data_IF_759534286332
#
_entry.id   IF_759534286332
#
_cell.length_a   1.000
_cell.length_b   1.000
_cell.length_c   1.000
_cell.angle_alpha   90.00
_cell.angle_beta   90.00
_cell.angle_gamma   90.00
#
_symmetry.space_group_name_H-M   'P 1'
#
loop_
_entity.id
_entity.type
_entity.pdbx_description
1 polymer ?
#
# COMPACT_ATOMS: atom_id res chain seq x y z
N UNK A 1 -24.86 -7.06 7.04
CA UNK A 1 -24.61 -6.95 5.65
C UNK A 1 -22.87 -6.24 5.60
N UNK A 2 -22.49 -5.78 6.90
CA UNK A 2 -21.23 -5.29 7.03
C UNK A 2 -19.58 -6.58 7.46
N UNK A 3 -20.78 -7.42 8.22
CA UNK A 3 -19.81 -8.66 8.22
C UNK A 3 -19.79 -9.69 6.97
N UNK A 4 -21.00 -9.71 6.23
CA UNK A 4 -21.03 -10.38 4.81
C UNK A 4 -19.84 -9.71 4.04
N UNK A 5 -19.70 -8.49 3.85
CA UNK A 5 -19.17 -7.81 3.17
C UNK A 5 -17.49 -7.53 3.44
N UNK A 6 -17.18 -7.72 4.30
CA UNK A 6 -16.05 -8.51 5.17
C UNK A 6 -15.19 -9.95 4.76
N UNK A 7 -16.78 -11.15 4.85
CA UNK A 7 -16.46 -11.84 4.68
C UNK A 7 -15.67 -11.97 3.19
N UNK A 8 -16.21 -11.46 1.98
CA UNK A 8 -15.63 -11.31 0.93
C UNK A 8 -14.81 -10.74 0.64
N UNK A 9 -14.52 -9.70 1.53
CA UNK A 9 -12.70 -9.06 0.99
C UNK A 9 -11.61 -10.00 1.51
N UNK A 10 -12.18 -10.65 2.54
CA UNK A 10 -10.87 -11.53 3.22
C UNK A 10 -10.77 -12.76 2.05
N UNK A 11 -12.00 -13.07 1.71
CA UNK A 11 -11.93 -14.64 0.49
C UNK A 11 -11.20 -14.19 -0.68
N UNK A 12 -11.46 -12.88 -1.25
CA UNK A 12 -10.56 -12.69 -2.42
C UNK A 12 -9.28 -12.15 -2.33
N UNK A 13 -8.73 -11.47 -0.92
CA UNK A 13 -7.47 -11.53 -0.43
C UNK A 13 -6.21 -12.73 -0.56
N UNK A 14 -7.26 -13.44 0.60
CA UNK A 14 -7.16 -15.02 0.71
C UNK A 14 -6.37 -15.74 -0.60
N UNK A 15 -7.63 -15.64 -1.46
CA UNK A 15 -7.49 -16.19 -3.21
C UNK A 15 -6.42 -15.83 -3.66
N UNK A 16 -6.48 -14.36 -3.54
CA UNK A 16 -5.35 -13.62 -4.43
C UNK A 16 -4.11 -14.16 -3.96
N UNK A 17 -3.65 -14.58 -2.86
CA UNK A 17 -2.68 -14.75 -1.96
C UNK A 17 -2.27 -16.35 -2.48
N UNK A 18 -3.27 -17.21 -1.91
CA UNK A 18 -3.25 -18.46 -2.75
C UNK A 18 -2.26 -18.32 -4.31
N UNK A 19 -3.28 -17.71 -5.29
CA UNK A 19 -2.38 -17.83 -6.46
C UNK A 19 -1.42 -17.22 -6.99
N UNK A 20 -0.95 -16.25 -5.78
CA UNK A 20 0.38 -15.98 -5.82
C UNK A 20 1.71 -16.62 -5.32
N UNK A 21 1.09 -17.14 -4.30
CA UNK A 21 1.84 -18.27 -3.72
C UNK A 21 2.20 -19.85 -4.55
N UNK A 22 1.16 -19.70 -5.56
CA UNK A 22 1.19 -21.27 -6.67
C UNK A 22 1.57 -20.74 -7.99
N UNK A 23 1.86 -19.04 -7.96
CA UNK A 23 2.65 -18.57 -8.73
C UNK A 23 1.29 -18.92 -10.49
N UNK A 24 -0.14 -19.30 -10.05
CA UNK A 24 -1.07 -18.89 -10.88
C UNK A 24 -1.78 -17.47 -11.12
N UNK A 25 -1.33 -16.69 -10.52
CA UNK A 25 -2.17 -15.22 -10.68
C UNK A 25 -2.06 -14.74 -12.21
N UNK A 26 -2.80 -14.56 -12.76
CA UNK A 26 -2.52 -13.53 -14.05
C UNK A 26 -1.90 -12.43 -13.53
N UNK A 27 -0.78 -11.84 -14.01
CA UNK A 27 -0.18 -10.85 -14.41
C UNK A 27 0.14 -10.40 -15.69
N UNK A 28 -0.26 -8.88 -15.75
CA UNK A 28 0.06 -8.74 -17.10
C UNK A 28 1.14 -7.78 -17.19
N UNK A 29 2.38 -8.38 -17.63
CA UNK A 29 3.62 -7.12 -17.53
C UNK A 29 3.44 -6.38 -18.58
N UNK A 30 3.45 -4.80 -17.81
CA UNK A 30 3.44 -3.58 -19.20
C UNK A 30 4.37 -2.59 -18.68
N UNK A 31 4.73 -1.15 -19.11
CA UNK A 31 5.08 -0.02 -18.36
C UNK A 31 3.35 0.43 -17.46
N UNK A 32 3.83 0.66 -16.38
CA UNK A 32 2.93 1.42 -15.59
C UNK A 32 3.33 2.60 -14.85
N UNK A 33 2.77 3.60 -15.04
CA UNK A 33 3.28 4.96 -15.16
C UNK A 33 2.96 5.09 -13.51
N UNK A 34 3.76 5.38 -12.37
CA UNK A 34 4.10 5.66 -11.16
C UNK A 34 2.67 6.61 -10.64
N UNK A 35 2.62 7.56 -11.09
CA UNK A 35 1.91 9.03 -10.94
C UNK A 35 0.24 8.54 -10.59
N UNK A 36 -0.13 8.01 -12.11
CA UNK A 36 -1.14 7.57 -12.60
C UNK A 36 -1.66 6.33 -11.46
N UNK A 37 -1.10 5.33 -11.36
CA UNK A 37 -1.29 4.14 -10.33
C UNK A 37 -1.68 4.74 -9.03
N UNK A 38 -1.20 5.56 -8.54
CA UNK A 38 -1.15 5.88 -6.81
C UNK A 38 -2.31 7.06 -7.14
N UNK A 39 -2.58 7.88 -8.13
CA UNK A 39 -3.67 8.73 -8.39
C UNK A 39 -5.35 7.86 -8.57
N UNK A 40 -5.29 6.78 -9.31
CA UNK A 40 -6.17 5.79 -9.26
C UNK A 40 -6.20 5.13 -8.06
N UNK A 41 -5.40 4.91 -7.45
CA UNK A 41 -5.69 4.30 -6.02
C UNK A 41 -6.37 5.30 -5.08
N UNK A 42 -5.99 6.33 -5.11
CA UNK A 42 -6.45 7.14 -4.52
C UNK A 42 -8.00 7.93 -4.37
N UNK A 43 -8.21 7.91 -6.28
CA UNK A 43 -9.03 8.13 -6.32
C UNK A 43 -10.58 6.91 -5.71
N UNK A 44 -10.48 5.89 -5.79
CA UNK A 44 -11.16 4.91 -5.00
C UNK A 44 -11.32 4.90 -3.64
N UNK A 45 -10.67 5.45 -3.03
CA UNK A 45 -10.74 5.87 -1.56
C UNK A 45 -11.20 7.67 -1.23
N UNK A 46 -11.89 8.26 -2.16
CA UNK A 46 -12.75 9.68 -2.45
C UNK A 46 -13.53 10.02 -1.10
N UNK A 47 -14.41 8.82 -0.85
CA UNK A 47 -15.27 8.97 -0.10
C UNK A 47 -14.98 8.76 1.70
N UNK A 48 -13.71 7.98 1.77
CA UNK A 48 -13.21 7.99 2.97
C UNK A 48 -12.65 8.71 3.24
N UNK A 49 -11.79 9.35 2.01
CA UNK A 49 -11.16 11.01 2.79
C UNK A 49 -11.78 11.74 3.19
N UNK A 50 -13.00 11.98 2.06
CA UNK A 50 -13.98 13.14 2.17
C UNK A 50 -14.67 12.90 3.45
N UNK A 51 -14.93 11.63 4.17
CA UNK A 51 -15.28 11.34 5.66
C UNK A 51 -14.93 11.92 6.71
N UNK A 52 -13.59 11.53 6.62
CA UNK A 52 -12.30 11.59 7.71
C UNK A 52 -12.26 13.30 7.89
N UNK A 53 -11.85 13.84 6.52
CA UNK A 53 -11.07 14.91 6.67
C UNK A 53 -9.82 14.70 5.99
N UNK A 54 -9.45 13.65 6.03
CA UNK A 54 -7.93 13.40 5.20
C UNK A 54 -7.64 13.93 3.63
N UNK A 55 -6.36 14.79 3.30
CA UNK A 55 -5.81 14.53 2.28
C UNK A 55 -4.99 13.85 1.61
N UNK A 56 -4.50 13.11 0.16
CA UNK A 56 -3.56 12.57 0.26
C UNK A 56 -2.74 13.52 -1.12
N UNK A 57 -1.45 13.82 -1.07
CA UNK A 57 -0.83 14.84 -1.41
C UNK A 57 0.18 13.84 -2.89
N UNK A 58 0.24 13.65 -3.90
CA UNK A 58 0.68 13.28 -4.77
C UNK A 58 1.24 14.26 -5.82
N UNK A 59 2.71 14.21 -5.84
CA UNK A 59 3.61 15.37 -6.90
C UNK A 59 3.39 14.80 -8.46
N UNK A 60 2.84 15.20 -9.34
CA UNK A 60 3.59 15.00 -10.54
C UNK A 60 4.56 15.61 -10.98
N UNK A 61 5.65 14.54 -10.98
CA UNK A 61 6.96 14.82 -11.41
C UNK A 61 7.26 14.12 -12.79
N UNK A 62 6.04 14.00 -13.51
CA UNK A 62 6.77 13.67 -15.19
C UNK A 62 6.45 11.95 -15.01
N UNK A 63 6.98 11.30 -16.08
CA UNK A 63 6.66 9.91 -16.15
C UNK A 63 7.58 9.33 -15.74
N UNK A 64 7.26 8.96 -14.50
CA UNK A 64 7.71 7.30 -14.12
C UNK A 64 7.62 6.40 -14.23
N UNK A 65 8.20 5.17 -14.45
CA UNK A 65 7.11 4.21 -15.34
C UNK A 65 8.18 2.73 -14.39
N UNK A 66 7.44 1.76 -14.11
CA UNK A 66 7.61 0.94 -13.73
C UNK A 66 7.46 -0.24 -14.75
N UNK A 67 7.89 -1.67 -14.36
CA UNK A 67 8.02 -2.53 -15.03
C UNK A 67 6.40 -3.54 -14.36
N UNK A 68 5.17 -3.79 -14.55
CA UNK A 68 4.29 -4.35 -13.70
C UNK A 68 3.21 -4.44 -13.96
N UNK A 69 2.06 -4.65 -13.53
CA UNK A 69 0.39 -4.88 -13.87
C UNK A 69 -0.22 -3.64 -13.21
N UNK A 70 -0.94 -2.72 -13.75
CA UNK A 70 -1.36 -1.68 -13.22
C UNK A 70 -2.58 -1.91 -12.36
N UNK A 71 -3.24 -2.98 -12.75
CA UNK A 71 -4.63 -3.16 -11.35
C UNK A 71 -4.12 -3.51 -10.14
N UNK A 72 -3.23 -4.85 -10.06
CA UNK A 72 -2.44 -4.88 -8.73
C UNK A 72 -1.25 -4.16 -8.65
N UNK A 73 -0.89 -3.44 -9.16
CA UNK A 73 0.32 -1.85 -8.57
C UNK A 73 -1.04 -1.34 -7.97
N UNK A 74 -2.30 -0.70 -8.51
CA UNK A 74 -3.00 0.05 -7.20
C UNK A 74 -3.56 -0.42 -6.86
N UNK A 75 -4.19 -1.68 -6.20
CA UNK A 75 -4.39 -2.62 -5.54
C UNK A 75 -3.35 -2.93 -4.31
N UNK A 76 -2.39 -2.69 -5.14
CA UNK A 76 -1.03 -2.59 -3.87
C UNK A 76 -1.18 -1.27 -3.19
N UNK A 77 -1.14 0.01 -3.47
CA UNK A 77 -0.98 1.26 -3.07
C UNK A 77 -2.40 1.25 -2.87
N UNK A 78 -3.82 0.64 -3.05
CA UNK A 78 -5.04 1.17 -2.35
C UNK A 78 -4.44 0.31 -0.72
N UNK A 79 -4.09 -0.28 -0.73
CA UNK A 79 -3.63 -1.28 0.65
C UNK A 79 -2.67 -0.48 1.47
N UNK A 80 -1.89 0.18 0.93
CA UNK A 80 -1.00 1.06 1.87
C UNK A 80 -1.58 2.26 2.34
N UNK A 81 -2.28 2.69 1.26
CA UNK A 81 -3.27 3.81 1.43
C UNK A 81 -3.93 3.84 2.98
N UNK A 82 -4.94 2.48 2.62
CA UNK A 82 -6.09 2.65 3.73
C UNK A 82 -5.28 2.31 4.74
N UNK A 83 -4.22 1.79 4.84
CA UNK A 83 -3.69 1.56 6.39
C UNK A 83 -2.74 2.54 6.86
N UNK A 84 -2.82 3.94 5.77
CA UNK A 84 -2.19 5.06 6.43
C UNK A 84 -3.24 6.24 6.80
N UNK A 85 -4.84 5.92 6.44
CA UNK A 85 -6.01 6.40 6.80
C UNK A 85 -6.54 5.67 8.12
N UNK A 86 -6.04 4.67 7.95
CA UNK A 86 -6.37 4.06 9.59
C UNK A 86 -5.92 4.68 10.18
N UNK A 87 -4.29 4.99 10.56
CA UNK A 87 -4.02 5.08 11.76
C UNK A 87 -3.23 6.95 11.84
N UNK A 88 -4.13 7.26 10.35
CA UNK A 88 -3.68 8.93 10.62
C UNK A 88 -4.92 9.76 11.39
N UNK A 89 -4.65 11.04 12.01
CA UNK A 89 -5.41 11.76 12.63
C UNK A 89 -6.24 12.44 11.51
N UNK A 90 -7.61 12.99 12.43
CA UNK A 90 -8.54 13.19 11.75
C UNK A 90 -8.47 14.61 11.09
N UNK A 91 -8.81 14.85 9.79
CA UNK A 91 -7.92 16.17 8.95
C UNK A 91 -6.15 16.25 8.49
N UNK A 92 -5.79 14.87 8.90
CA UNK A 92 -4.62 14.43 8.44
C UNK A 92 -4.33 14.82 7.04
N UNK A 93 -2.54 14.62 6.68
CA UNK A 93 -2.59 14.48 5.16
C UNK A 93 -1.75 13.54 4.83
N UNK A 94 -2.21 12.41 3.66
CA UNK A 94 -0.64 11.23 3.39
C UNK A 94 -0.02 11.92 2.62
N UNK A 95 1.27 11.64 2.52
CA UNK A 95 2.31 12.32 1.35
C UNK A 95 2.63 10.66 0.42
N UNK A 96 2.60 11.48 -0.33
CA UNK A 96 3.34 10.32 -1.67
C UNK A 96 4.47 11.09 -2.14
N UNK A 97 5.34 10.13 -2.51
CA UNK A 97 6.62 10.60 -3.16
C UNK A 97 7.01 9.18 -4.23
N UNK A 98 7.84 9.41 -5.19
CA UNK A 98 8.59 9.13 -6.01
C UNK A 98 9.57 9.54 -7.20
N UNK A 99 10.47 8.39 -7.07
CA UNK A 99 11.93 8.95 -8.04
C UNK A 99 12.74 7.20 -8.59
N UNK A 100 13.57 7.48 -9.69
CA UNK A 100 14.06 6.69 -10.42
C UNK A 100 15.30 6.88 -10.56
N UNK A 101 16.59 6.00 -10.50
CA UNK A 101 17.35 5.70 -11.01
C UNK A 101 17.67 4.37 -11.68
N UNK A 102 19.22 4.79 -12.11
CA UNK A 102 19.07 3.20 -13.07
C UNK A 102 19.07 2.09 -12.73
N UNK A 103 18.79 1.71 -11.27
CA UNK A 103 19.04 0.56 -10.34
C UNK A 103 17.36 -0.35 -10.09
N UNK A 104 16.36 1.10 -9.53
CA UNK A 104 15.41 0.80 -8.76
C UNK A 104 14.63 2.40 -9.07
N UNK A 105 13.20 2.21 -9.30
CA UNK A 105 12.02 3.29 -9.17
C UNK A 105 12.02 3.14 -7.28
N UNK A 106 11.66 4.18 -6.71
CA UNK A 106 11.62 4.16 -5.14
C UNK A 106 9.95 4.99 -4.91
N UNK A 107 9.32 4.81 -4.10
CA UNK A 107 7.92 5.13 -3.77
C UNK A 107 7.97 5.11 -2.10
N UNK A 108 7.69 6.28 -1.85
CA UNK A 108 7.20 6.46 -0.41
C UNK A 108 6.06 7.29 -0.61
N UNK A 109 5.32 6.58 0.62
CA UNK A 109 4.13 6.87 1.75
C UNK A 109 3.97 7.52 2.95
N UNK A 110 3.98 8.05 3.03
CA UNK A 110 3.85 8.13 4.52
C UNK A 110 2.92 9.14 4.99
N UNK A 111 2.07 9.47 6.74
CA UNK A 111 1.67 10.13 7.33
C UNK A 111 2.52 10.77 8.30
N UNK A 112 1.68 12.28 8.97
CA UNK A 112 2.23 12.74 10.24
C UNK A 112 1.54 12.38 11.26
N UNK A 113 1.10 10.82 11.50
CA UNK A 113 0.41 10.07 12.84
C UNK A 113 1.55 9.89 13.57
N UNK A 114 1.20 9.15 14.59
CA UNK A 114 2.17 8.23 16.01
C UNK A 114 2.76 7.61 15.74
N UNK A 115 2.97 6.95 14.16
CA UNK A 115 3.49 6.03 13.72
C UNK A 115 3.47 4.39 13.75
N UNK A 116 3.98 3.48 14.13
CA UNK A 116 4.05 2.11 14.13
C UNK A 116 4.86 2.02 15.71
N UNK A 117 4.07 1.63 16.46
CA UNK A 117 5.00 0.77 17.35
C UNK A 117 5.91 0.16 16.83
N UNK A 118 7.44 0.08 17.77
CA UNK A 118 8.35 -0.54 17.44
C UNK A 118 8.43 -2.02 17.44
N UNK A 119 7.52 -2.52 18.17
CA UNK A 119 7.41 -4.02 17.95
C UNK A 119 6.85 -4.72 16.89
N UNK A 120 5.96 -4.04 16.59
CA UNK A 120 5.25 -4.07 15.66
C UNK A 120 5.90 -4.04 13.96
N UNK A 121 7.03 -3.65 13.88
CA UNK A 121 7.19 -3.46 12.54
C UNK A 121 8.23 -4.60 11.89
N UNK A 122 8.44 -5.14 12.30
CA UNK A 122 9.07 -6.77 11.61
C UNK A 122 8.35 -7.33 11.42
N UNK A 123 7.15 -7.45 11.98
CA UNK A 123 5.56 -8.45 11.52
C UNK A 123 4.55 -7.69 10.75
N UNK A 124 4.66 -6.41 10.20
CA UNK A 124 3.63 -5.68 9.51
C UNK A 124 3.18 -6.33 8.53
N UNK A 125 4.15 -7.16 7.37
CA UNK A 125 3.56 -7.76 6.08
C UNK A 125 3.31 -8.90 6.43
N UNK A 126 3.25 -10.00 7.80
CA UNK A 126 3.24 -11.07 8.18
C UNK A 126 1.36 -11.20 7.81
N UNK A 127 0.96 -12.17 7.00
CA UNK A 127 -0.62 -12.40 7.13
C UNK A 127 -1.19 -12.91 8.43
N UNK A 128 -2.12 -11.87 8.61
CA UNK A 128 -2.92 -11.95 10.12
C UNK A 128 -2.30 -11.37 11.23
N UNK A 129 -1.27 -10.74 11.25
CA UNK A 129 -0.53 -9.63 11.73
C UNK A 129 -1.48 -8.37 12.15
N UNK A 130 -1.88 -8.37 13.83
CA UNK A 130 -2.69 -7.29 13.53
C UNK A 130 -1.73 -6.65 15.04
N UNK A 131 -1.52 -5.14 14.54
CA UNK A 131 -0.28 -4.55 15.71
C UNK A 131 -1.04 -4.22 17.13
N UNK A 132 -1.14 -3.77 18.17
CA UNK A 132 -1.16 -3.28 19.33
C UNK A 132 -2.25 -2.43 19.53
N UNK A 133 -2.48 -1.50 18.24
CA UNK A 133 -3.22 -0.29 18.17
C UNK A 133 -4.11 -0.87 16.79
N UNK A 134 -3.71 -1.48 16.53
CA UNK A 134 -4.65 -2.35 14.92
C UNK A 134 -6.17 -1.59 15.20
N UNK A 135 -6.92 -0.83 14.66
CA UNK A 135 -8.21 -1.03 14.43
C UNK A 135 -9.33 -2.31 14.23
N UNK A 136 -10.28 -2.22 15.35
CA UNK A 136 -11.48 -3.37 14.97
C UNK A 136 -11.58 -4.11 13.90
N UNK A 137 -11.48 -3.54 12.74
CA UNK A 137 -11.64 -3.64 11.54
C UNK A 137 -10.88 -4.32 10.49
N UNK A 138 -9.54 -4.31 11.19
CA UNK A 138 -8.63 -5.13 10.21
C UNK A 138 -8.60 -6.22 10.34
N UNK A 139 -8.04 -6.88 8.88
CA UNK A 139 -7.89 -8.62 9.49
C UNK A 139 -6.62 -8.91 9.03
N UNK A 140 -5.83 -7.76 9.17
CA UNK A 140 -4.03 -8.37 8.99
C UNK A 140 -3.80 -9.11 7.37
N UNK A 141 -4.50 -8.61 6.32
CA UNK A 141 -3.73 -9.04 5.42
C UNK A 141 -3.72 -8.35 4.25
N UNK A 142 -3.99 -6.86 3.99
CA UNK A 142 -3.84 -5.98 3.60
C UNK A 142 -2.10 -5.78 2.80
N UNK A 143 -1.27 -5.73 4.29
CA UNK A 143 0.38 -5.36 3.79
C UNK A 143 0.89 -6.50 3.40
N UNK A 144 0.09 -7.88 3.68
CA UNK A 144 0.77 -8.70 3.46
C UNK A 144 0.66 -9.34 1.46
N UNK A 145 -0.66 -8.67 0.84
CA UNK A 145 -1.20 -8.40 -0.06
C UNK A 145 -0.24 -8.10 -1.12
N UNK A 146 0.10 -6.55 -0.36
CA UNK A 146 0.57 -5.95 -0.85
C UNK A 146 2.10 -5.63 -1.14
N UNK A 147 2.97 -6.03 -0.17
CA UNK A 147 4.30 -7.18 -0.52
C UNK A 147 4.41 -7.83 -1.36
N UNK A 148 3.14 -8.96 -1.67
CA UNK A 148 3.68 -9.81 -2.33
C UNK A 148 3.62 -9.57 -3.84
N UNK A 149 2.42 -8.63 -4.27
CA UNK A 149 2.27 -8.14 -5.34
C UNK A 149 3.68 -7.23 -5.84
N UNK A 150 3.99 -6.37 -5.19
CA UNK A 150 5.48 -5.60 -5.20
C UNK A 150 6.48 -7.08 -5.45
N UNK A 151 6.69 -7.89 -4.83
CA UNK A 151 7.98 -8.94 -4.78
C UNK A 151 7.13 -9.54 -6.24
N UNK A 152 6.45 -10.09 -6.74
CA UNK A 152 5.78 -10.40 -8.29
C UNK A 152 6.70 -9.25 -9.59
N UNK A 153 6.46 -8.04 -8.89
CA UNK A 153 7.38 -6.72 -9.84
C UNK A 153 8.63 -6.52 -9.86
N UNK A 154 9.70 -7.76 -9.14
CA UNK A 154 10.75 -7.56 -9.08
C UNK A 154 11.04 -6.35 -7.81
N UNK A 155 10.26 -6.69 -6.96
CA UNK A 155 10.85 -5.23 -5.77
C UNK A 155 10.41 -5.94 -4.13
N UNK A 156 10.51 -4.44 -3.33
CA UNK A 156 10.51 -5.02 -1.97
C UNK A 156 10.01 -3.82 -1.38
N UNK A 157 9.04 -3.87 -0.10
CA UNK A 157 8.71 -3.17 0.78
C UNK A 157 9.15 -3.00 1.95
N UNK A 158 9.13 -2.03 2.81
CA UNK A 158 10.24 -1.87 4.01
C UNK A 158 8.85 -0.65 4.43
N UNK A 159 8.84 -0.28 6.14
CA UNK A 159 8.26 0.27 6.94
C UNK A 159 8.91 0.79 7.70
N UNK A 160 8.83 1.96 7.88
CA UNK A 160 9.70 2.50 8.92
C UNK A 160 8.93 3.86 9.47
N UNK A 161 9.61 4.42 10.60
CA UNK A 161 8.90 5.48 11.83
C UNK A 161 9.90 6.40 11.27
N UNK A 162 9.22 7.69 10.86
CA UNK A 162 9.72 9.12 10.83
C UNK A 162 10.69 9.54 11.88
N UNK A 163 11.77 10.59 11.74
CA UNK A 163 12.41 11.11 12.93
C UNK A 163 11.69 12.24 13.52
N UNK A 164 10.29 12.80 12.95
CA UNK A 164 9.57 13.83 13.27
C UNK A 164 7.95 13.59 13.74
N UNK A 165 7.97 12.26 13.45
CA UNK A 165 6.47 11.39 13.63
C UNK A 165 5.88 11.02 12.33
N UNK A 166 5.09 9.74 12.49
CA UNK A 166 4.86 9.56 11.48
C UNK A 166 5.30 8.11 10.72
N UNK A 167 4.72 7.31 9.99
CA UNK A 167 4.81 6.10 9.24
C UNK A 167 5.14 5.93 7.88
N UNK A 168 6.22 5.61 7.58
CA UNK A 168 6.75 5.64 5.96
C UNK A 168 6.45 4.19 5.64
N UNK A 169 5.82 4.06 4.15
CA UNK A 169 6.52 2.63 3.83
C UNK A 169 7.12 3.14 2.58
N UNK A 170 7.91 1.98 2.25
CA UNK A 170 9.55 2.62 1.36
C UNK A 170 8.87 1.79 -0.10
N UNK A 171 8.96 1.36 -1.01
CA UNK A 171 8.62 0.43 -2.00
C UNK A 171 9.81 1.09 -3.38
N UNK A 172 10.50 -0.03 -3.37
CA UNK A 172 11.88 -0.10 -4.17
C UNK A 172 11.21 -1.25 -5.35
N UNK A 173 11.54 -0.92 -6.83
CA UNK A 173 10.83 -1.66 -7.76
C UNK A 173 12.37 -1.67 -8.75
N UNK A 174 12.91 -2.67 -8.74
CA UNK A 174 14.11 -3.15 -9.63
C UNK A 174 13.95 -3.13 -11.12
N UNK A 175 15.25 -2.37 -11.40
CA UNK A 175 15.47 -2.47 -13.07
C UNK A 175 15.51 -4.02 -13.36
N UNK A 176 15.07 -4.46 -14.58
CA UNK A 176 15.57 -5.78 -14.94
C UNK A 176 17.08 -5.33 -15.67
#
# INVERSE_FOLDING_TARGET
>A
KKQLERLSVLEEALLTLSKIDAGTLPFKYSKVDIYTALTLAADNLSDFLQKEGISILIPDKGCVEIIGDMEWTMEAFLNLLKNCIEHSTQNGTIYCDYSTNPIYSEILIWDEGEGFYPDDIPHLFERFYRGINASSNGIGIGLALAKSIFELQNGNITARNLPDGGACFEIRIYSH
#
